data_IF_655249628648
#
_entry.id   IF_655249628648
#
_cell.length_a   1.000
_cell.length_b   1.000
_cell.length_c   1.000
_cell.angle_alpha   90.00
_cell.angle_beta   90.00
_cell.angle_gamma   90.00
#
_symmetry.space_group_name_H-M   'P 1'
#
loop_
_entity.id
_entity.type
_entity.pdbx_description
1 polymer ?
#
# COMPACT_ATOMS: atom_id res chain seq x y z
N UNK A 1 1.10 11.43 -10.26
CA UNK A 1 0.48 11.51 -8.98
C UNK A 1 -0.83 12.20 -8.91
N UNK A 2 -0.71 13.23 -8.94
CA UNK A 2 -2.17 13.91 -8.62
C UNK A 2 -3.25 13.37 -9.63
N UNK A 3 -2.95 13.62 -10.66
CA UNK A 3 -4.09 13.69 -12.05
C UNK A 3 -4.35 11.92 -11.63
N UNK A 4 -3.72 10.83 -11.42
CA UNK A 4 -4.15 9.74 -11.14
C UNK A 4 -4.94 9.42 -10.08
N UNK A 5 -4.63 10.11 -8.76
CA UNK A 5 -5.80 10.41 -7.42
C UNK A 5 -6.47 11.28 -7.63
N UNK A 6 -7.08 12.37 -8.35
CA UNK A 6 -7.78 13.13 -9.14
C UNK A 6 -9.07 11.57 -9.72
N UNK A 7 -8.44 11.40 -10.94
CA UNK A 7 -9.49 10.12 -11.41
C UNK A 7 -9.89 8.92 -10.57
N UNK A 8 -9.22 8.49 -10.01
CA UNK A 8 -9.50 7.43 -8.88
C UNK A 8 -10.32 7.99 -7.69
N UNK A 9 -10.45 9.22 -7.62
CA UNK A 9 -11.74 9.81 -6.51
C UNK A 9 -13.02 9.89 -7.60
N UNK A 10 -12.34 10.85 -8.45
CA UNK A 10 -13.93 10.79 -9.44
C UNK A 10 -14.87 9.74 -9.70
N UNK A 11 -13.98 8.39 -10.30
CA UNK A 11 -14.23 6.95 -10.29
C UNK A 11 -15.43 6.62 -9.42
N UNK A 12 -14.75 6.29 -8.20
CA UNK A 12 -15.41 6.28 -6.65
C UNK A 12 -16.13 7.22 -6.28
N UNK A 13 -16.81 8.51 -6.46
CA UNK A 13 -17.46 9.62 -6.39
C UNK A 13 -18.79 9.15 -7.31
N UNK A 14 -18.59 8.69 -8.56
CA UNK A 14 -19.56 8.37 -9.79
C UNK A 14 -19.72 7.21 -9.34
N UNK A 15 -19.21 5.77 -8.95
CA UNK A 15 -20.22 4.90 -8.36
C UNK A 15 -20.60 5.20 -7.08
N UNK A 16 -20.29 5.49 -6.36
CA UNK A 16 -21.23 5.77 -4.80
C UNK A 16 -22.43 6.73 -5.35
N UNK A 17 -22.33 8.23 -5.88
CA UNK A 17 -23.60 8.20 -6.89
C UNK A 17 -24.36 7.28 -7.44
N UNK A 18 -23.90 6.64 -8.17
CA UNK A 18 -24.69 5.73 -8.92
C UNK A 18 -25.38 4.78 -8.05
N UNK A 19 -24.81 4.12 -6.91
CA UNK A 19 -25.42 3.16 -5.75
C UNK A 19 -26.32 3.82 -4.93
N UNK A 20 -26.16 5.67 -5.18
CA UNK A 20 -27.66 5.81 -4.35
C UNK A 20 -28.74 6.01 -5.27
N UNK A 21 -28.36 6.51 -6.65
CA UNK A 21 -30.00 6.26 -7.55
C UNK A 21 -30.62 5.11 -7.77
N UNK A 22 -29.67 3.98 -7.83
CA UNK A 22 -29.91 2.80 -7.94
C UNK A 22 -30.83 2.20 -6.60
N UNK A 23 -30.19 2.36 -5.56
CA UNK A 23 -30.52 1.70 -4.38
C UNK A 23 -31.28 2.34 -3.25
N UNK A 24 -32.21 1.89 -2.75
CA UNK A 24 -32.68 2.83 -1.57
C UNK A 24 -32.23 2.55 -0.40
N UNK A 25 -32.12 3.71 0.16
CA UNK A 25 -31.49 4.10 1.22
C UNK A 25 -31.34 3.31 2.86
N UNK A 26 -32.36 2.38 2.72
CA UNK A 26 -32.34 1.26 3.82
C UNK A 26 -31.90 0.34 3.26
N UNK A 27 -31.91 -0.14 2.38
CA UNK A 27 -30.99 -1.11 1.71
C UNK A 27 -29.52 -1.04 1.84
N UNK A 28 -28.97 0.12 1.26
CA UNK A 28 -27.49 0.31 1.58
C UNK A 28 -27.16 0.43 2.81
N UNK A 29 -27.92 0.91 3.79
CA UNK A 29 -27.48 1.08 5.54
C UNK A 29 -27.73 -0.43 6.19
N UNK A 30 -29.16 -1.46 5.05
CA UNK A 30 -29.26 -2.43 6.21
C UNK A 30 -28.23 -3.66 5.63
N UNK A 31 -28.02 -3.84 4.24
CA UNK A 31 -26.99 -5.25 3.28
C UNK A 31 -25.94 -4.85 3.53
N UNK A 32 -25.63 -6.12 4.01
CA UNK A 32 -24.21 -6.88 4.34
C UNK A 32 -23.17 -6.55 3.12
N UNK A 33 -23.31 -6.69 2.02
CA UNK A 33 -22.25 -6.66 0.88
C UNK A 33 -23.65 -5.66 0.00
N UNK A 34 -23.34 -4.37 0.18
CA UNK A 34 -24.37 -2.95 -0.80
C UNK A 34 -23.39 -3.30 -2.43
N UNK A 35 -22.34 -3.79 -2.15
CA UNK A 35 -21.98 -3.48 -3.61
C UNK A 35 -22.06 -4.85 -4.37
N UNK A 36 -22.79 -5.55 -4.18
CA UNK A 36 -23.38 -7.43 -4.57
C UNK A 36 -24.73 -6.40 -4.93
N UNK A 37 -25.50 -5.74 -4.10
CA UNK A 37 -26.95 -5.44 -4.28
C UNK A 37 -26.83 -4.36 -5.17
N UNK A 38 -25.79 -3.25 -5.26
CA UNK A 38 -25.98 -2.30 -6.44
C UNK A 38 -25.36 -3.28 -7.94
N UNK A 39 -24.62 -4.22 -8.18
CA UNK A 39 -24.05 -4.86 -9.42
C UNK A 39 -25.54 -5.67 -10.04
N UNK A 40 -26.09 -6.27 -8.83
CA UNK A 40 -27.84 -6.97 -9.13
C UNK A 40 -28.36 -5.63 -9.64
N UNK A 41 -28.87 -5.18 -8.93
CA UNK A 41 -29.80 -4.00 -9.47
C UNK A 41 -29.33 -3.18 -10.58
N UNK A 42 -27.78 -2.82 -10.92
CA UNK A 42 -27.57 -2.10 -12.22
C UNK A 42 -27.65 -2.72 -13.48
N UNK A 43 -27.29 -3.76 -13.20
CA UNK A 43 -26.85 -4.86 -14.54
C UNK A 43 -27.68 -6.48 -14.63
N UNK A 44 -28.73 -6.36 -13.31
CA UNK A 44 -29.89 -7.68 -13.80
C UNK A 44 -28.86 -9.03 -13.44
N UNK A 45 -29.52 -10.25 -13.65
CA UNK A 45 -29.03 -11.35 -13.23
C UNK A 45 -27.29 -11.95 -13.88
N UNK A 46 -26.45 -10.85 -14.68
CA UNK A 46 -26.09 -10.87 -15.18
C UNK A 46 -24.84 -10.45 -14.34
N UNK A 47 -25.02 -9.22 -13.87
CA UNK A 47 -24.12 -8.50 -12.80
C UNK A 47 -23.27 -9.11 -12.08
N UNK A 48 -24.34 -10.12 -11.10
CA UNK A 48 -23.26 -10.99 -10.37
C UNK A 48 -22.24 -11.39 -10.78
N UNK A 49 -22.64 -12.08 -11.65
CA UNK A 49 -20.99 -12.49 -12.88
C UNK A 49 -19.84 -11.92 -12.95
N UNK A 50 -20.23 -10.75 -13.61
CA UNK A 50 -19.50 -10.02 -14.06
C UNK A 50 -18.25 -9.09 -13.11
N UNK A 51 -19.26 -8.85 -11.93
CA UNK A 51 -18.62 -8.12 -10.42
C UNK A 51 -18.03 -9.47 -10.01
N UNK A 52 -18.32 -10.59 -9.73
CA UNK A 52 -17.41 -11.65 -9.43
C UNK A 52 -16.15 -11.68 -10.31
N UNK A 53 -15.81 -11.69 -11.83
CA UNK A 53 -14.76 -11.92 -12.46
C UNK A 53 -14.08 -10.66 -12.10
N UNK A 54 -14.74 -9.32 -11.68
CA UNK A 54 -13.94 -8.19 -11.53
C UNK A 54 -13.35 -8.46 -10.70
N UNK A 55 -13.92 -9.10 -9.43
CA UNK A 55 -13.51 -8.76 -7.91
C UNK A 55 -12.32 -10.14 -8.14
N UNK A 56 -12.23 -11.13 -8.82
CA UNK A 56 -11.31 -12.19 -8.51
C UNK A 56 -9.82 -11.74 -9.50
N UNK A 57 -10.11 -11.13 -10.53
CA UNK A 57 -9.34 -10.12 -11.46
C UNK A 57 -8.57 -8.80 -10.66
N UNK A 58 -9.64 -8.47 -10.06
CA UNK A 58 -8.57 -7.38 -8.88
C UNK A 58 -7.53 -7.88 -7.86
N UNK A 59 -8.67 -8.84 -7.12
CA UNK A 59 -8.14 -9.64 -6.05
C UNK A 59 -6.74 -10.10 -6.37
N UNK A 60 -6.39 -11.16 -7.18
CA UNK A 60 -5.22 -11.72 -8.12
C UNK A 60 -4.17 -10.46 -8.46
N UNK A 61 -4.58 -9.44 -8.85
CA UNK A 61 -3.45 -8.72 -9.26
C UNK A 61 -3.11 -8.17 -8.07
N UNK A 62 -4.13 -7.55 -6.96
CA UNK A 62 -3.55 -7.13 -5.78
C UNK A 62 -2.48 -8.24 -4.68
N UNK A 63 -2.71 -8.97 -4.23
CA UNK A 63 -2.34 -10.31 -4.00
C UNK A 63 -0.84 -10.43 -4.71
N UNK A 64 -0.87 -10.62 -6.08
CA UNK A 64 0.70 -10.85 -6.42
C UNK A 64 1.72 -9.70 -6.62
N UNK A 65 0.24 -8.35 -6.47
CA UNK A 65 1.95 -6.99 -6.36
C UNK A 65 2.44 -7.32 -4.78
N UNK A 66 1.37 -7.64 -3.75
CA UNK A 66 2.20 -7.63 -2.69
C UNK A 66 2.96 -8.86 -2.34
N UNK A 67 3.12 -9.80 -3.43
CA UNK A 67 3.81 -10.99 -2.69
C UNK A 67 4.95 -10.61 -3.39
N UNK A 68 5.34 -9.63 -4.48
CA UNK A 68 6.57 -9.13 -4.91
C UNK A 68 7.00 -7.73 -4.10
N UNK A 69 6.32 -6.82 -3.73
CA UNK A 69 7.16 -5.88 -2.63
C UNK A 69 7.04 -6.15 -1.70
N UNK A 70 6.28 -6.71 -0.47
CA UNK A 70 6.45 -6.66 0.72
C UNK A 70 7.61 -8.02 0.88
N UNK A 71 8.27 -8.99 0.67
CA UNK A 71 9.29 -9.51 0.53
C UNK A 71 10.09 -9.13 0.39
N UNK A 72 10.40 -8.48 -0.56
CA UNK A 72 11.61 -7.79 -1.21
C UNK A 72 11.98 -6.49 0.05
N UNK A 73 10.61 -5.67 0.53
CA UNK A 73 11.22 -4.65 1.84
C UNK A 73 11.84 -6.00 2.88
N UNK A 74 11.22 -6.72 3.50
CA UNK A 74 11.52 -7.40 4.61
C UNK A 74 12.71 -8.27 4.06
N UNK A 75 13.10 -8.35 3.05
CA UNK A 75 14.63 -8.82 2.73
C UNK A 75 15.53 -7.90 3.35
N UNK A 76 15.37 -6.32 2.70
CA UNK A 76 16.32 -4.86 2.44
C UNK A 76 16.08 -5.19 4.06
N UNK A 77 15.47 -5.21 5.05
CA UNK A 77 15.59 -5.02 6.18
C UNK A 77 16.28 -6.03 7.31
N UNK A 78 16.15 -7.81 6.66
CA UNK A 78 16.98 -7.94 7.20
C UNK A 78 18.43 -7.88 6.69
N UNK A 79 18.60 -7.73 5.37
CA UNK A 79 20.12 -7.59 4.82
C UNK A 79 20.59 -6.26 5.82
N UNK A 80 20.30 -5.02 6.27
CA UNK A 80 20.27 -4.38 7.16
C UNK A 80 20.66 -4.37 8.77
N UNK A 81 20.20 -5.90 9.05
CA UNK A 81 20.21 -6.42 10.41
C UNK A 81 19.25 -5.52 11.49
N UNK A 82 17.90 -5.45 10.48
CA UNK A 82 16.31 -4.53 11.16
C UNK A 82 15.57 -5.79 11.71
N UNK A 83 15.65 -6.73 10.58
CA UNK A 83 14.46 -8.09 10.76
C UNK A 83 15.63 -9.42 10.81
N UNK A 84 15.07 -10.31 11.40
CA UNK A 84 15.28 -11.61 11.19
C UNK A 84 15.98 -12.08 9.97
N UNK A 85 17.38 -12.36 10.07
CA UNK A 85 18.18 -12.57 8.76
C UNK A 85 17.77 -13.98 7.91
N UNK A 86 16.99 -14.90 8.58
CA UNK A 86 16.16 -15.81 8.14
C UNK A 86 15.47 -15.18 6.64
N UNK A 87 14.68 -14.08 7.23
CA UNK A 87 13.87 -13.65 5.56
C UNK A 87 14.86 -13.15 4.89
N UNK A 88 15.58 -12.99 4.64
CA UNK A 88 16.92 -12.43 3.44
C UNK A 88 17.17 -13.44 2.96
N UNK A 89 16.92 -14.70 2.88
CA UNK A 89 17.44 -16.08 2.46
C UNK A 89 16.88 -15.68 0.67
N UNK A 90 17.69 -16.13 -0.28
CA UNK A 90 17.22 -15.80 -1.23
C UNK A 90 17.54 -16.98 -1.99
N UNK A 91 16.71 -17.54 -3.15
CA UNK A 91 16.62 -18.81 -3.70
C UNK A 91 18.43 -18.70 -4.81
N UNK A 92 18.52 -19.61 -5.15
CA UNK A 92 19.93 -19.09 -6.31
C UNK A 92 19.95 -18.88 -7.51
N UNK A 93 18.82 -19.16 -8.05
CA UNK A 93 18.33 -18.88 -9.39
C UNK A 93 17.18 -17.57 -9.48
N UNK A 94 16.61 -17.92 -8.90
CA UNK A 94 15.12 -16.33 -8.85
C UNK A 94 15.76 -14.80 -8.39
N UNK A 95 16.81 -15.71 -7.39
CA UNK A 95 17.35 -14.35 -6.35
C UNK A 95 16.00 -13.90 -5.45
N UNK A 96 14.60 -14.72 -4.92
CA UNK A 96 13.52 -14.50 -4.74
C UNK A 96 13.75 -14.64 -3.37
N UNK A 97 13.14 -13.72 -2.16
CA UNK A 97 13.30 -14.18 -0.84
C UNK A 97 12.38 -14.79 -0.59
N UNK A 98 12.21 -16.22 -0.80
CA UNK A 98 11.43 -17.25 -0.66
C UNK A 98 10.55 -17.36 0.63
N UNK A 99 11.19 -17.35 2.04
CA UNK A 99 11.01 -17.08 3.27
C UNK A 99 10.31 -16.21 3.39
N UNK A 100 10.44 -14.74 2.85
CA UNK A 100 10.01 -13.83 3.28
C UNK A 100 8.54 -14.23 3.03
N UNK A 101 8.54 -14.22 1.13
CA UNK A 101 7.12 -14.43 0.56
C UNK A 101 6.35 -15.70 1.16
N UNK A 102 6.64 -17.13 1.72
CA UNK A 102 6.00 -17.42 2.60
C UNK A 102 5.30 -17.19 4.07
N UNK A 103 5.93 -16.24 4.35
CA UNK A 103 6.08 -15.44 5.75
C UNK A 103 4.90 -14.91 5.66
N UNK A 104 5.35 -13.76 4.08
CA UNK A 104 3.94 -13.03 4.34
C UNK A 104 2.92 -13.55 4.03
N UNK A 105 2.99 -14.72 2.88
CA UNK A 105 1.69 -15.30 2.49
C UNK A 105 1.00 -16.21 3.77
N UNK A 106 1.54 -16.48 4.76
CA UNK A 106 0.84 -17.20 5.82
C UNK A 106 0.73 -16.48 6.68
N UNK A 107 1.34 -15.14 7.10
CA UNK A 107 0.38 -14.51 8.31
C UNK A 107 -1.11 -13.76 7.46
N UNK A 108 -0.68 -13.54 6.04
CA UNK A 108 -1.60 -13.03 5.21
C UNK A 108 -3.13 -14.01 4.73
N UNK A 109 -2.63 -14.91 4.47
CA UNK A 109 -3.60 -16.08 3.87
C UNK A 109 -4.22 -17.12 5.10
N UNK A 110 -3.54 -17.16 6.25
CA UNK A 110 -3.54 -18.19 7.11
C UNK A 110 -4.93 -17.88 8.15
N UNK A 111 -5.53 -16.48 8.54
CA UNK A 111 -6.52 -15.82 8.99
C UNK A 111 -7.59 -16.36 7.78
N UNK A 112 -7.44 -15.67 6.83
CA UNK A 112 -8.43 -16.01 5.55
C UNK A 112 -8.91 -17.37 5.34
N UNK A 113 -8.07 -18.69 5.57
CA UNK A 113 -8.00 -19.88 5.54
C UNK A 113 -8.91 -20.71 6.57
N UNK A 114 -8.73 -20.25 8.26
CA UNK A 114 -9.36 -20.67 9.16
C UNK A 114 -10.66 -19.65 9.18
N UNK A 115 -11.03 -18.62 8.86
CA UNK A 115 -11.99 -17.70 8.98
C UNK A 115 -12.62 -17.47 8.30
N UNK A 116 -12.30 -17.32 6.96
CA UNK A 116 -12.97 -16.58 5.63
C UNK A 116 -14.93 -16.89 5.53
N UNK A 117 -15.14 -18.09 6.19
CA UNK A 117 -16.43 -18.39 5.66
C UNK A 117 -17.43 -17.24 6.76
N UNK A 118 -16.80 -16.89 7.86
CA UNK A 118 -17.61 -15.78 8.11
C UNK A 118 -17.63 -14.34 8.11
N UNK A 119 -18.33 -13.81 7.38
CA UNK A 119 -18.61 -12.41 6.81
C UNK A 119 -18.49 -11.28 7.80
N UNK A 120 -18.45 -11.68 8.96
CA UNK A 120 -18.57 -10.90 10.15
C UNK A 120 -16.73 -11.07 10.46
N UNK A 121 -16.36 -11.62 10.82
CA UNK A 121 -15.23 -12.02 10.82
C UNK A 121 -14.18 -11.65 9.71
N UNK A 122 -14.09 -11.69 8.42
CA UNK A 122 -13.50 -11.06 7.56
C UNK A 122 -13.68 -9.51 7.75
N UNK A 123 -14.98 -8.83 7.54
CA UNK A 123 -15.17 -7.75 8.00
C UNK A 123 -14.43 -7.52 8.88
N UNK A 124 -14.08 -7.88 10.39
CA UNK A 124 -13.52 -7.12 11.01
C UNK A 124 -11.77 -7.00 11.07
N UNK A 125 -11.66 -8.44 10.56
CA UNK A 125 -10.10 -8.73 10.30
C UNK A 125 -10.16 -7.57 9.03
N UNK A 126 -10.51 -6.89 8.16
CA UNK A 126 -10.35 -5.85 7.33
C UNK A 126 -10.57 -4.83 8.09
N UNK A 127 -11.56 -4.24 8.88
CA UNK A 127 -11.08 -3.15 9.74
C UNK A 127 -9.87 -3.02 10.26
N UNK A 128 -9.45 -4.27 11.01
CA UNK A 128 -8.39 -4.19 11.84
C UNK A 128 -7.06 -3.63 10.92
N UNK A 129 -7.14 -4.35 9.76
CA UNK A 129 -5.99 -3.96 8.92
C UNK A 129 -5.79 -2.59 8.60
N UNK A 130 -6.97 -2.02 7.74
CA UNK A 130 -7.01 -0.31 7.41
C UNK A 130 -6.09 0.11 8.68
N UNK A 131 -6.72 -0.39 9.92
CA UNK A 131 -6.08 0.97 11.19
C UNK A 131 -5.00 0.32 11.33
N UNK A 132 -4.66 -0.75 11.17
CA UNK A 132 -3.33 -0.99 11.43
C UNK A 132 -2.25 -0.14 10.20
N UNK A 133 -2.75 0.11 8.88
CA UNK A 133 -2.00 0.47 7.65
C UNK A 133 -2.05 1.99 8.13
N UNK A 134 -3.32 2.56 9.00
CA UNK A 134 -3.08 4.35 9.11
C UNK A 134 -2.72 4.61 9.95
N UNK A 135 -2.28 3.67 11.12
CA UNK A 135 -1.26 3.87 12.04
C UNK A 135 0.23 3.97 11.30
N UNK A 136 0.42 2.55 10.75
CA UNK A 136 1.58 3.24 9.68
C UNK A 136 2.30 4.07 9.05
N UNK A 137 0.87 4.42 8.38
CA UNK A 137 1.07 5.97 7.78
C UNK A 137 1.25 7.11 8.36
N UNK A 138 0.70 7.18 9.32
CA UNK A 138 0.87 8.27 10.93
C UNK A 138 2.57 8.46 11.09
N UNK A 139 2.77 7.44 11.49
CA UNK A 139 4.36 7.04 11.51
C UNK A 139 4.88 7.48 10.83
N UNK A 140 5.12 7.35 9.42
CA UNK A 140 5.42 7.24 8.43
C UNK A 140 6.04 9.02 7.84
N UNK A 141 4.48 9.31 7.93
CA UNK A 141 4.30 11.08 8.02
C UNK A 141 4.81 11.34 8.89
N UNK A 142 5.28 11.22 10.16
CA UNK A 142 5.61 11.76 11.73
C UNK A 142 7.21 11.90 11.32
N UNK A 143 7.71 11.05 10.85
CA UNK A 143 8.94 10.30 10.50
C UNK A 143 9.65 11.28 9.38
N UNK A 144 8.77 11.81 8.19
CA UNK A 144 9.17 12.63 7.24
C UNK A 144 9.48 13.91 7.47
N UNK A 145 8.61 14.46 8.69
CA UNK A 145 8.37 15.66 8.84
C UNK A 145 9.46 15.96 9.97
N UNK A 146 9.50 14.56 11.12
CA UNK A 146 11.02 14.76 12.26
C UNK A 146 12.39 15.22 11.26
N UNK A 147 12.13 14.27 9.82
CA UNK A 147 13.34 14.30 9.49
C UNK A 147 13.80 15.43 9.19
N UNK A 148 13.11 16.08 8.36
CA UNK A 148 13.26 17.49 7.58
C UNK A 148 13.09 18.85 8.59
N UNK A 149 12.80 18.76 9.31
CA UNK A 149 12.97 19.35 10.83
C UNK A 149 14.64 19.29 11.17
N UNK A 150 15.29 18.16 11.30
CA UNK A 150 16.84 17.58 11.94
C UNK A 150 17.75 18.09 10.58
N UNK A 151 17.13 17.49 9.54
CA UNK A 151 18.31 17.59 8.41
C UNK A 151 17.67 18.42 7.12
N UNK A 152 17.77 19.67 7.66
CA UNK A 152 16.69 20.97 6.72
C UNK A 152 18.09 20.95 5.39
N UNK A 153 19.03 21.41 5.59
CA UNK A 153 20.02 21.10 4.52
C UNK A 153 20.47 19.67 3.70
N UNK A 154 19.75 18.36 4.03
CA UNK A 154 19.91 17.17 3.35
C UNK A 154 19.49 17.60 2.07
N UNK A 155 20.30 17.14 0.59
CA UNK A 155 19.94 17.57 -0.68
C UNK A 155 19.22 16.32 -0.82
N UNK A 156 17.86 16.81 -0.60
CA UNK A 156 16.89 15.60 -1.23
C UNK A 156 16.49 15.74 -2.35
N UNK A 157 16.63 14.70 -3.47
CA UNK A 157 16.03 14.71 -4.43
C UNK A 157 15.31 14.80 -5.15
N UNK A 158 13.87 15.21 -4.75
CA UNK A 158 12.49 15.89 -4.89
C UNK A 158 12.24 16.55 -3.35
N UNK A 159 12.25 18.01 -3.38
CA UNK A 159 11.65 18.83 -3.11
C UNK A 159 9.82 18.96 -2.79
N UNK A 160 9.35 18.67 -1.90
CA UNK A 160 7.93 18.76 -1.97
C UNK A 160 7.62 20.88 -2.14
N UNK A 161 6.29 20.73 -3.22
CA UNK A 161 5.75 22.08 -3.30
C UNK A 161 5.42 22.87 -2.03
N UNK A 162 4.93 22.14 -1.67
CA UNK A 162 4.87 23.24 -0.03
C UNK A 162 5.64 23.48 0.67
N UNK A 163 6.57 23.04 0.92
CA UNK A 163 7.64 22.98 1.76
C UNK A 163 8.60 23.80 0.97
N UNK A 164 8.08 24.94 0.17
CA UNK A 164 8.86 25.93 0.08
C UNK A 164 9.69 26.29 0.84
N UNK A 165 10.98 26.13 1.50
CA UNK A 165 11.91 27.07 2.26
C UNK A 165 12.18 28.60 1.90
N UNK A 166 11.02 29.44 2.30
CA UNK A 166 10.89 30.69 2.21
C UNK A 166 12.64 31.11 2.28
N UNK A 167 13.66 31.46 1.64
CA UNK A 167 14.74 32.52 1.68
C UNK A 167 15.40 32.74 2.57
N UNK A 168 16.26 31.68 2.54
CA UNK A 168 17.42 32.68 3.32
C UNK A 168 18.82 32.29 2.01
N UNK A 169 19.27 33.32 1.77
CA UNK A 169 20.59 33.92 1.00
C UNK A 169 21.13 32.64 0.48
N UNK A 170 20.98 32.76 -0.87
CA UNK A 170 22.87 32.62 -1.65
C UNK A 170 23.94 32.89 -0.70
N UNK A 171 24.68 31.55 -0.16
CA UNK A 171 25.75 31.81 0.23
C UNK A 171 26.74 30.64 -0.78
N UNK A 172 27.78 31.33 -1.58
CA UNK A 172 28.47 30.33 -2.21
C UNK A 172 29.24 29.83 -1.61
N UNK A 173 29.33 28.70 -0.74
CA UNK A 173 29.95 27.35 -0.89
C UNK A 173 29.70 26.23 -1.50
N UNK A 174 29.23 26.26 -2.92
CA UNK A 174 29.21 25.58 -4.29
C UNK A 174 31.14 25.60 -4.76
N UNK A 175 31.58 25.19 -3.79
CA UNK A 175 33.30 24.87 -4.33
C UNK A 175 33.60 23.67 -4.47
N UNK A 176 33.93 22.63 -4.94
CA UNK A 176 34.61 21.45 -5.04
C UNK A 176 34.04 20.05 -4.32
N UNK A 177 33.68 18.83 -5.53
CA UNK A 177 33.58 17.40 -5.32
C UNK A 177 35.03 17.78 -4.86
N UNK A 178 35.42 16.86 -3.45
CA UNK A 178 36.48 16.30 -3.01
C UNK A 178 36.01 14.51 -3.03
N UNK A 179 36.69 14.25 -3.67
CA UNK A 179 36.85 12.80 -3.81
C UNK A 179 36.40 11.72 -2.34
N UNK A 180 35.50 10.92 -2.64
CA UNK A 180 35.04 9.63 -2.01
C UNK A 180 36.92 9.34 -1.48
N UNK A 181 37.01 8.33 -1.04
CA UNK A 181 37.90 7.60 -0.20
C UNK A 181 37.53 5.78 -0.98
N UNK A 182 38.07 6.12 -1.79
CA UNK A 182 38.22 4.13 -2.46
C UNK A 182 38.30 3.19 -1.00
N UNK A 183 37.36 2.52 -0.05
CA UNK A 183 37.97 1.71 0.69
C UNK A 183 38.61 0.40 0.09
N UNK A 184 39.20 -0.05 0.78
CA UNK A 184 40.72 -0.82 0.66
C UNK A 184 40.11 -2.11 0.27
N UNK A 185 39.84 -3.01 -0.68
CA UNK A 185 39.32 -4.15 -0.11
C UNK A 185 40.37 -5.47 -0.09
N UNK A 186 40.55 -6.14 0.85
CA UNK A 186 41.06 -7.23 1.48
C UNK A 186 40.20 -8.61 1.81
#
# INVERSE_FOLDING_TARGET
>A
MYLGLTVIFAVFALYCLGALFYLPRDVLMSAELPHLEYASAAFGGSGTFLLAVAAITATCSTVNTSLAAVPRMLQGMAEQGQAFPVLGWKTGSTRAPWVAVLFTAGVTGLPLLIWGNDAGTVGLLLISAAIAWLIAYIIAHVNVIALRLRYPMSSAPIVRPSIRCHSWSVSPACSTPSSMPRRPRN
#
